data_IF_429198934431
#
_entry.id   IF_429198934431
#
_cell.length_a   1.000
_cell.length_b   1.000
_cell.length_c   1.000
_cell.angle_alpha   90.00
_cell.angle_beta   90.00
_cell.angle_gamma   90.00
#
_symmetry.space_group_name_H-M   'P 1'
#
loop_
_entity.id
_entity.type
_entity.pdbx_description
1 polymer ?
#
# COMPACT_ATOMS: atom_id res chain seq x y z
N UNK A 1 10.77 -21.62 -3.17
CA UNK A 1 10.48 -20.06 -3.17
C UNK A 1 11.37 -20.25 -4.76
N UNK A 2 10.77 -19.18 -5.73
CA UNK A 2 11.64 -19.12 -6.73
C UNK A 2 12.28 -17.78 -6.65
N UNK A 3 13.08 -17.44 -7.81
CA UNK A 3 13.98 -15.89 -7.66
C UNK A 3 13.10 -15.29 -6.67
N UNK A 4 11.79 -14.39 -7.41
CA UNK A 4 11.36 -13.62 -6.95
C UNK A 4 10.97 -13.64 -5.77
N UNK A 5 10.53 -14.31 -4.72
CA UNK A 5 10.73 -14.33 -3.23
C UNK A 5 12.00 -14.18 -2.73
N UNK A 6 12.98 -15.08 -3.45
CA UNK A 6 14.42 -14.65 -2.57
C UNK A 6 14.81 -12.96 -3.00
N UNK A 7 14.74 -12.98 -3.81
CA UNK A 7 15.11 -11.16 -4.24
C UNK A 7 14.09 -10.01 -2.95
N UNK A 8 13.14 -10.57 -2.93
CA UNK A 8 12.13 -9.93 -2.15
C UNK A 8 12.40 -9.82 -0.30
N UNK A 9 13.31 -11.36 -0.08
CA UNK A 9 13.76 -11.80 1.07
C UNK A 9 14.87 -11.39 0.94
N UNK A 10 16.12 -10.73 0.64
CA UNK A 10 17.10 -10.10 0.31
C UNK A 10 17.12 -8.95 0.38
N UNK A 11 15.88 -8.13 0.22
CA UNK A 11 15.82 -7.00 -0.05
C UNK A 11 14.66 -6.51 1.44
N UNK A 12 14.39 -6.95 1.85
CA UNK A 12 13.71 -6.92 3.10
C UNK A 12 14.58 -6.65 4.17
N UNK A 13 15.86 -7.98 4.44
CA UNK A 13 16.92 -8.43 5.39
C UNK A 13 17.58 -6.91 5.23
N UNK A 14 18.24 -6.74 4.06
CA UNK A 14 18.89 -5.05 3.62
C UNK A 14 18.24 -4.01 4.52
N UNK A 15 16.80 -3.65 4.33
CA UNK A 15 16.10 -2.80 4.46
C UNK A 15 16.12 -2.61 6.24
N UNK A 16 15.78 -3.78 6.46
CA UNK A 16 15.84 -3.96 8.15
C UNK A 16 16.89 -4.47 9.41
N UNK A 17 18.30 -4.41 8.63
CA UNK A 17 19.10 -5.05 8.85
C UNK A 17 19.08 -6.42 9.55
N UNK A 18 18.50 -7.31 9.35
CA UNK A 18 18.09 -8.24 9.90
C UNK A 18 18.37 -9.85 8.93
N UNK A 19 18.09 -11.21 9.52
CA UNK A 19 18.31 -12.34 8.74
C UNK A 19 17.40 -13.25 8.63
N UNK A 20 16.52 -13.66 7.60
CA UNK A 20 15.15 -14.59 7.92
C UNK A 20 16.54 -15.94 7.10
N UNK A 21 16.13 -16.65 8.33
CA UNK A 21 16.68 -18.57 7.97
C UNK A 21 15.59 -18.97 6.95
N UNK A 22 16.33 -19.99 6.44
CA UNK A 22 15.63 -20.64 5.36
C UNK A 22 14.47 -21.35 6.03
N UNK A 23 14.54 -21.65 7.46
CA UNK A 23 13.17 -22.09 8.07
C UNK A 23 12.19 -21.36 8.09
N UNK A 24 12.83 -20.28 8.39
CA UNK A 24 12.00 -19.08 8.53
C UNK A 24 10.74 -18.70 6.86
N UNK A 25 11.91 -18.29 6.22
CA UNK A 25 11.32 -18.36 4.96
C UNK A 25 10.35 -19.27 4.40
N UNK A 26 10.68 -20.31 4.51
CA UNK A 26 9.55 -21.41 4.49
C UNK A 26 8.56 -21.25 5.16
N UNK A 27 8.09 -20.87 6.38
CA UNK A 27 6.93 -20.19 6.39
C UNK A 27 6.34 -18.79 6.24
N UNK A 28 6.85 -18.11 4.94
CA UNK A 28 6.32 -16.97 4.87
C UNK A 28 5.50 -17.49 2.95
N UNK A 29 4.18 -17.67 3.83
CA UNK A 29 2.73 -18.02 2.26
C UNK A 29 2.36 -16.58 2.46
N UNK A 30 2.19 -15.57 2.88
CA UNK A 30 1.11 -14.12 2.79
C UNK A 30 2.12 -13.10 3.58
N UNK A 31 1.47 -11.84 2.86
CA UNK A 31 2.59 -10.75 3.18
C UNK A 31 2.24 -10.67 4.73
N UNK A 32 1.29 -11.12 5.51
CA UNK A 32 1.07 -10.75 7.10
C UNK A 32 2.18 -12.10 8.14
N UNK A 33 2.22 -13.12 7.32
CA UNK A 33 3.73 -13.95 7.98
C UNK A 33 4.89 -13.33 7.98
N UNK A 34 5.29 -12.61 6.89
CA UNK A 34 6.52 -11.49 6.04
C UNK A 34 6.26 -10.65 7.39
N UNK A 35 5.29 -9.74 7.28
CA UNK A 35 5.44 -8.51 8.43
C UNK A 35 5.90 -9.17 9.76
N UNK A 36 4.87 -10.77 10.12
CA UNK A 36 4.96 -10.90 11.67
C UNK A 36 6.57 -11.65 12.06
N UNK A 37 7.24 -12.14 10.60
CA UNK A 37 8.69 -12.30 10.98
C UNK A 37 9.85 -11.44 11.07
N UNK A 38 9.76 -10.08 9.94
CA UNK A 38 10.21 -9.06 10.27
C UNK A 38 10.08 -8.22 11.53
N UNK A 39 8.79 -8.23 11.98
CA UNK A 39 8.42 -7.65 13.74
C UNK A 39 9.00 -8.07 14.51
N UNK A 40 8.97 -9.43 14.72
CA UNK A 40 9.75 -10.45 15.44
C UNK A 40 10.85 -10.31 15.95
N UNK A 41 11.80 -9.84 14.77
CA UNK A 41 13.41 -9.84 14.24
C UNK A 41 13.97 -8.13 15.08
N UNK A 42 13.10 -7.47 14.95
CA UNK A 42 14.03 -5.85 14.98
C UNK A 42 12.80 -5.14 16.89
N UNK A 43 13.70 -4.37 16.76
CA UNK A 43 13.26 -3.60 18.07
C UNK A 43 12.39 -2.64 17.55
N UNK A 44 11.31 -2.57 18.33
CA UNK A 44 10.20 -1.58 18.44
C UNK A 44 10.16 -0.34 19.53
N UNK A 45 9.59 0.83 19.18
CA UNK A 45 9.37 1.68 20.24
C UNK A 45 7.84 2.11 20.15
N UNK A 46 7.32 1.58 20.90
CA UNK A 46 6.00 1.75 21.17
C UNK A 46 5.78 3.32 21.41
N UNK A 47 4.46 3.84 20.53
CA UNK A 47 4.48 5.74 20.84
C UNK A 47 2.61 5.29 21.01
N UNK A 48 2.44 6.63 21.69
CA UNK A 48 0.44 6.71 21.41
C UNK A 48 0.12 7.74 20.31
N UNK A 49 0.95 7.75 19.55
CA UNK A 49 0.43 8.22 17.98
C UNK A 49 0.56 7.14 17.35
N UNK A 50 -0.32 7.37 16.31
CA UNK A 50 -0.79 6.42 15.42
C UNK A 50 -0.44 7.12 13.99
N UNK A 51 0.38 6.56 13.40
CA UNK A 51 0.99 6.84 11.97
C UNK A 51 -0.57 6.88 10.78
N UNK A 52 -1.41 5.97 10.60
CA UNK A 52 -2.75 5.93 10.00
C UNK A 52 -3.36 6.92 10.42
N UNK A 53 -3.21 7.41 11.67
CA UNK A 53 -4.28 8.39 11.97
C UNK A 53 -3.81 9.95 11.30
N UNK A 54 -2.54 10.06 11.63
CA UNK A 54 -1.89 11.03 11.49
C UNK A 54 -1.94 11.40 9.65
N UNK A 55 -1.78 10.16 8.52
CA UNK A 55 -2.18 10.77 7.48
C UNK A 55 -3.39 10.37 6.98
N UNK A 56 -4.70 9.90 7.62
CA UNK A 56 -5.91 9.87 7.66
C UNK A 56 -5.95 11.34 7.81
N UNK A 57 -5.50 12.37 8.72
CA UNK A 57 -5.52 13.66 9.04
C UNK A 57 -5.31 14.74 7.86
N UNK A 58 -4.43 13.98 7.50
CA UNK A 58 -3.41 14.97 6.18
C UNK A 58 -4.54 15.23 5.13
N UNK A 59 -5.18 13.71 4.84
CA UNK A 59 -6.06 13.61 3.84
C UNK A 59 -7.18 13.92 4.05
N UNK A 60 -7.61 13.89 4.99
CA UNK A 60 -8.91 14.85 5.63
C UNK A 60 -8.97 16.07 5.44
N UNK A 61 -7.52 16.61 5.75
CA UNK A 61 -7.69 18.03 5.25
C UNK A 61 -7.76 18.77 4.34
N UNK A 62 -7.00 17.56 3.09
CA UNK A 62 -6.68 18.13 1.69
C UNK A 62 -7.86 18.12 1.20
N UNK A 63 -8.83 16.85 1.77
CA UNK A 63 -9.95 16.85 0.78
C UNK A 63 -11.07 17.45 0.70
N UNK A 64 -10.81 17.79 2.51
CA UNK A 64 -11.91 19.53 2.95
C UNK A 64 -11.41 20.88 2.05
N UNK A 65 -10.28 20.80 1.31
CA UNK A 65 -9.48 21.69 0.46
C UNK A 65 -10.37 21.81 -0.82
N UNK A 66 -10.31 20.76 -1.50
CA UNK A 66 -10.87 20.19 -2.62
C UNK A 66 -12.17 19.90 -2.68
N UNK A 67 -13.00 19.50 -1.69
CA UNK A 67 -14.55 19.35 -1.84
C UNK A 67 -15.29 20.65 -1.35
N UNK A 68 -15.66 21.78 -2.03
CA UNK A 68 -16.65 22.95 -1.02
C UNK A 68 -17.63 22.33 -0.22
N UNK A 69 -17.61 21.25 0.28
CA UNK A 69 -18.73 20.38 1.27
C UNK A 69 -18.29 20.35 2.52
N UNK A 70 -18.82 20.49 3.58
CA UNK A 70 -18.87 20.34 5.00
C UNK A 70 -18.66 18.75 5.32
N UNK A 71 -18.88 17.85 4.68
CA UNK A 71 -19.31 16.43 4.82
C UNK A 71 -18.48 16.12 5.73
N UNK A 72 -18.29 15.61 6.95
CA UNK A 72 -17.23 14.57 7.65
C UNK A 72 -17.21 13.34 6.83
N UNK A 73 -15.87 13.46 6.91
CA UNK A 73 -14.55 12.62 6.29
C UNK A 73 -14.56 10.98 7.41
N UNK A 74 -15.08 10.29 7.12
CA UNK A 74 -14.87 8.86 7.82
C UNK A 74 -13.94 7.68 7.17
N UNK A 75 -12.98 7.04 7.86
CA UNK A 75 -12.23 6.08 7.14
C UNK A 75 -13.12 5.21 6.09
N UNK A 76 -14.40 4.86 6.45
CA UNK A 76 -15.02 3.56 5.31
C UNK A 76 -15.26 4.35 4.85
N UNK A 77 -15.75 5.43 4.62
CA UNK A 77 -16.01 6.57 2.81
C UNK A 77 -15.15 5.73 1.83
N UNK A 78 -16.26 5.65 0.87
CA UNK A 78 -15.40 5.53 -0.39
C UNK A 78 -14.81 6.70 -1.62
N UNK A 79 -13.64 6.53 -1.79
CA UNK A 79 -12.88 7.78 -2.36
C UNK A 79 -13.98 8.49 -3.85
N UNK A 80 -14.91 7.89 -4.61
CA UNK A 80 -15.19 8.56 -5.13
C UNK A 80 -16.70 9.38 -4.46
N UNK A 81 -17.05 9.07 -3.47
CA UNK A 81 -17.84 9.89 -3.02
C UNK A 81 -17.32 11.80 -2.87
N UNK A 82 -15.96 11.39 -2.67
CA UNK A 82 -15.29 12.67 -3.06
C UNK A 82 -14.48 13.55 -4.01
N UNK A 83 -15.05 13.19 -5.15
CA UNK A 83 -14.83 13.07 -6.66
C UNK A 83 -15.48 12.74 -7.64
N UNK A 84 -15.93 13.40 -8.33
CA UNK A 84 -16.51 13.26 -9.79
C UNK A 84 -16.01 12.52 -10.80
N UNK A 85 -16.57 11.11 -11.44
CA UNK A 85 -15.71 10.58 -12.64
C UNK A 85 -15.10 11.57 -13.60
N UNK A 86 -15.71 12.54 -13.91
CA UNK A 86 -15.86 13.62 -14.57
C UNK A 86 -14.29 14.57 -14.55
N UNK A 87 -14.25 14.87 -13.29
CA UNK A 87 -13.22 15.69 -12.57
C UNK A 87 -12.17 14.43 -12.12
N UNK A 88 -12.21 13.37 -11.81
CA UNK A 88 -11.26 12.04 -10.99
C UNK A 88 -9.95 12.53 -11.02
N UNK A 89 -9.90 12.46 -12.67
CA UNK A 89 -8.02 12.19 -12.96
C UNK A 89 -7.33 14.10 -12.38
N UNK A 90 -8.15 15.27 -12.18
CA UNK A 90 -8.07 16.27 -12.30
C UNK A 90 -7.73 16.61 -10.89
N UNK A 91 -8.52 16.34 -10.50
CA UNK A 91 -9.13 16.31 -8.77
C UNK A 91 -7.85 15.58 -8.00
N UNK A 92 -7.77 14.19 -8.59
CA UNK A 92 -6.76 13.16 -8.47
C UNK A 92 -5.12 14.04 -8.30
N UNK A 93 -4.95 14.58 -9.61
CA UNK A 93 -3.61 15.27 -9.41
C UNK A 93 -3.63 16.61 -8.30
N UNK A 94 -4.69 17.68 -8.67
CA UNK A 94 -4.58 18.15 -7.68
C UNK A 94 -4.51 17.87 -5.83
N UNK A 95 -5.19 17.03 -5.65
CA UNK A 95 -4.88 15.68 -4.41
C UNK A 95 -3.30 15.61 -4.10
N UNK A 96 -2.95 15.18 -4.97
CA UNK A 96 -1.58 14.39 -5.19
C UNK A 96 -0.76 15.77 -4.66
N UNK A 97 -0.64 16.78 -5.53
CA UNK A 97 -0.04 18.33 -5.02
C UNK A 97 -0.29 18.90 -3.67
N UNK A 98 -1.36 18.84 -2.83
CA UNK A 98 -1.85 19.39 -1.79
C UNK A 98 -1.11 18.69 -0.71
N UNK A 99 -1.34 16.88 -0.91
CA UNK A 99 -0.44 15.94 0.10
C UNK A 99 0.48 16.12 -0.08
N UNK A 100 1.37 16.44 -1.03
CA UNK A 100 3.08 16.20 -1.49
C UNK A 100 3.27 15.09 -0.84
N UNK A 101 2.57 13.94 -1.06
CA UNK A 101 2.73 12.38 -1.40
C UNK A 101 2.28 11.76 -2.12
N UNK A 102 2.92 10.41 -2.86
CA UNK A 102 2.74 9.68 -3.93
C UNK A 102 0.97 9.12 -3.55
N UNK A 103 0.17 9.31 -4.69
CA UNK A 103 -0.71 8.43 -4.62
C UNK A 103 -0.84 7.46 -5.88
N UNK A 104 -2.12 6.44 -4.75
CA UNK A 104 -1.45 5.40 -5.77
C UNK A 104 -2.15 5.55 -7.40
N UNK A 105 -1.60 5.32 -8.46
CA UNK A 105 -2.33 5.45 -9.97
C UNK A 105 -3.78 4.95 -9.99
N UNK A 106 -4.26 6.05 -10.87
CA UNK A 106 -5.33 5.66 -11.44
C UNK A 106 -5.30 4.68 -12.47
N UNK A 107 -6.25 4.14 -12.79
CA UNK A 107 -6.09 2.82 -13.96
C UNK A 107 -7.60 3.38 -14.69
N UNK A 108 -7.81 2.76 -15.66
CA UNK A 108 -8.99 2.64 -17.09
C UNK A 108 -10.24 1.72 -16.31
N UNK A 109 -10.23 0.96 -15.18
CA UNK A 109 -11.47 0.36 -14.55
C UNK A 109 -11.82 1.95 -13.85
N UNK A 110 -10.98 2.79 -13.02
CA UNK A 110 -11.35 3.64 -12.23
C UNK A 110 -12.32 4.85 -12.80
N UNK A 111 -12.30 5.06 -14.33
CA UNK A 111 -13.14 5.68 -15.84
C UNK A 111 -14.00 4.84 -16.18
N UNK A 112 -13.93 3.49 -15.95
CA UNK A 112 -15.11 2.96 -16.48
C UNK A 112 -15.25 1.40 -16.15
N UNK A 113 -15.60 1.04 -15.49
CA UNK A 113 -15.90 -0.27 -14.14
C UNK A 113 -16.39 -1.57 -15.54
N UNK A 114 -16.75 -1.23 -16.34
CA UNK A 114 -16.72 -2.65 -17.18
C UNK A 114 -15.77 -2.87 -18.56
N UNK A 115 -14.47 -2.18 -18.34
CA UNK A 115 -13.11 -2.95 -18.65
C UNK A 115 -12.57 -3.88 -18.08
N UNK A 116 -12.35 -4.79 -18.82
CA UNK A 116 -11.04 -5.97 -17.50
C UNK A 116 -10.09 -5.16 -18.13
N UNK A 117 -9.00 -4.73 -16.77
CA UNK A 117 -7.98 -4.77 -16.86
C UNK A 117 -6.79 -5.48 -16.32
N UNK A 118 -5.69 -5.72 -16.81
CA UNK A 118 -4.44 -6.89 -16.32
C UNK A 118 -3.42 -5.92 -16.67
N UNK A 119 -2.37 -6.39 -15.01
CA UNK A 119 -1.14 -6.01 -15.14
C UNK A 119 -0.19 -7.01 -15.44
N UNK A 120 1.20 -6.62 -16.46
CA UNK A 120 2.05 -7.14 -16.39
C UNK A 120 3.00 -6.95 -15.17
N UNK A 121 3.16 -8.15 -14.47
CA UNK A 121 4.29 -7.74 -12.92
C UNK A 121 5.36 -8.98 -13.61
N UNK A 122 6.35 -8.36 -13.25
CA UNK A 122 8.05 -8.50 -13.85
C UNK A 122 7.74 -9.24 -15.49
N UNK A 123 7.00 -8.08 -16.58
CA UNK A 123 7.11 -8.46 -17.66
C UNK A 123 6.84 -9.53 -18.32
N UNK A 124 6.06 -11.00 -17.74
CA UNK A 124 5.37 -11.64 -18.01
C UNK A 124 4.07 -12.63 -17.58
N UNK A 125 4.05 -12.40 -16.11
CA UNK A 125 2.59 -12.77 -15.61
C UNK A 125 1.51 -11.38 -15.74
N UNK A 126 0.48 -11.91 -15.90
CA UNK A 126 -1.13 -10.97 -16.07
C UNK A 126 -1.53 -11.08 -15.05
N UNK A 127 -1.89 -10.33 -13.16
CA UNK A 127 -2.78 -9.86 -12.58
C UNK A 127 -4.11 -9.81 -13.33
N UNK A 128 -5.25 -9.72 -13.01
CA UNK A 128 -6.64 -9.26 -13.68
C UNK A 128 -6.38 -8.12 -12.32
N UNK A 129 -6.71 -6.77 -12.41
CA UNK A 129 -7.38 -5.68 -11.60
C UNK A 129 -8.82 -6.11 -11.50
N UNK A 130 -8.83 -5.98 -10.03
CA UNK A 130 -10.71 -6.15 -10.28
C UNK A 130 -11.07 -5.22 -9.34
N UNK A 131 -10.36 -4.06 -8.85
CA UNK A 131 -10.90 -3.62 -8.44
C UNK A 131 -10.12 -1.39 -8.71
N UNK A 132 -10.60 -1.00 -8.98
CA UNK A 132 -10.66 0.00 -9.13
C UNK A 132 -10.45 1.58 -8.24
N UNK A 133 -9.11 1.94 -7.66
CA UNK A 133 -8.37 2.61 -7.28
C UNK A 133 -9.08 3.60 -6.39
N UNK A 134 -10.73 4.42 -6.97
CA UNK A 134 -11.31 5.00 -6.47
C UNK A 134 -12.80 4.38 -5.78
N UNK A 135 -12.83 3.37 -6.03
CA UNK A 135 -13.75 2.28 -5.54
C UNK A 135 -13.52 2.22 -3.91
N UNK A 136 -12.23 2.56 -3.49
CA UNK A 136 -11.11 2.21 -2.31
C UNK A 136 -11.71 3.12 -1.00
N UNK A 137 -11.49 2.36 -0.01
CA UNK A 137 -12.04 3.43 0.91
C UNK A 137 -10.86 4.49 1.18
N UNK A 138 -11.34 5.20 2.36
CA UNK A 138 -10.06 6.63 3.04
C UNK A 138 -9.33 5.83 3.77
N UNK A 139 -9.78 4.65 4.12
CA UNK A 139 -9.07 4.03 4.85
C UNK A 139 -7.73 2.73 4.01
N UNK A 140 -8.16 2.31 2.84
CA UNK A 140 -7.68 1.85 1.98
C UNK A 140 -6.44 2.81 1.54
N UNK A 141 -7.04 4.07 1.32
CA UNK A 141 -6.26 5.03 0.96
C UNK A 141 -5.14 5.49 1.35
N UNK A 142 -5.42 5.61 2.94
CA UNK A 142 -4.36 5.31 4.23
C UNK A 142 -2.89 4.61 4.11
N UNK A 143 -3.41 3.54 3.55
CA UNK A 143 -2.74 2.35 4.05
C UNK A 143 -2.23 2.28 2.53
N UNK A 144 -2.44 2.92 1.57
CA UNK A 144 -1.73 3.11 0.17
C UNK A 144 -1.00 4.27 0.08
N UNK A 145 -0.99 5.21 0.70
CA UNK A 145 -0.41 6.54 0.73
C UNK A 145 1.02 6.40 1.58
N UNK A 146 0.72 5.52 2.79
CA UNK A 146 1.68 4.97 3.48
C UNK A 146 3.02 4.30 2.96
N UNK A 147 2.47 3.46 2.57
CA UNK A 147 3.14 2.21 1.91
C UNK A 147 4.15 2.74 0.49
N UNK A 148 3.47 3.56 -0.59
CA UNK A 148 3.49 4.38 -1.29
C UNK A 148 5.25 5.40 -0.62
N UNK A 149 4.76 6.38 0.31
CA UNK A 149 5.91 7.05 0.76
C UNK A 149 6.67 6.62 2.52
N UNK A 150 6.39 5.47 2.43
CA UNK A 150 7.75 4.73 3.48
C UNK A 150 8.82 5.51 4.09
N UNK A 151 9.35 5.58 2.94
CA UNK A 151 10.71 5.99 3.03
C UNK A 151 10.99 7.06 3.54
N UNK A 152 9.75 8.25 3.56
CA UNK A 152 9.38 9.68 3.88
C UNK A 152 8.51 9.65 5.52
N UNK A 153 7.57 8.75 5.82
CA UNK A 153 7.02 8.38 6.82
C UNK A 153 7.21 7.62 7.82
N UNK A 154 7.74 6.77 7.58
CA UNK A 154 8.23 6.02 8.93
C UNK A 154 9.99 6.20 8.83
N UNK A 155 10.44 6.18 10.21
CA UNK A 155 11.66 6.12 10.69
C UNK A 155 12.18 4.02 11.07
N UNK A 156 12.94 3.61 9.88
CA UNK A 156 13.25 2.43 10.24
C UNK A 156 13.32 2.14 11.13
N UNK A 157 14.43 3.10 12.22
CA UNK A 157 15.08 2.79 13.28
C UNK A 157 14.11 2.80 14.40
N UNK A 158 13.25 3.30 14.38
CA UNK A 158 12.00 3.80 14.91
C UNK A 158 10.56 3.10 14.76
N UNK A 159 10.89 2.14 14.55
CA UNK A 159 9.51 1.43 14.17
C UNK A 159 8.81 1.35 15.20
N UNK A 160 7.37 1.72 15.49
CA UNK A 160 6.53 2.08 16.83
C UNK A 160 5.49 0.89 16.96
N UNK A 161 5.27 0.22 15.16
CA UNK A 161 3.72 -0.92 15.31
C UNK A 161 4.29 -1.88 14.35
N UNK A 162 3.58 -2.84 14.14
CA UNK A 162 3.73 -3.85 13.39
C UNK A 162 2.90 -3.18 12.00
N UNK A 163 2.01 -2.48 12.05
CA UNK A 163 1.36 -1.85 11.33
C UNK A 163 2.63 -0.90 9.97
N UNK A 164 3.46 -0.19 10.81
CA UNK A 164 5.01 0.38 10.04
C UNK A 164 5.46 -0.50 9.36
N UNK A 165 5.61 -2.04 9.64
CA UNK A 165 6.35 -2.95 8.90
C UNK A 165 5.38 -3.25 7.68
N UNK A 166 4.16 -3.65 8.21
CA UNK A 166 3.46 -4.19 6.81
C UNK A 166 3.29 -3.16 6.11
N UNK A 167 3.04 -1.68 6.31
CA UNK A 167 2.93 -0.66 5.22
C UNK A 167 4.40 -0.83 4.48
N UNK A 168 5.45 -1.15 4.86
CA UNK A 168 6.70 -1.02 4.27
C UNK A 168 6.66 -2.03 3.04
N UNK A 169 6.64 -3.51 3.96
CA UNK A 169 7.14 -4.58 3.09
C UNK A 169 5.57 -4.52 1.76
N UNK A 170 4.41 -4.05 1.87
CA UNK A 170 3.43 -3.19 0.73
C UNK A 170 4.31 -3.18 -0.47
N UNK A 171 4.80 -1.93 -0.01
CA UNK A 171 5.41 -0.86 -0.62
C UNK A 171 6.72 -1.89 -1.71
N UNK A 172 7.48 -2.43 -0.59
CA UNK A 172 8.28 -3.33 -1.01
C UNK A 172 8.23 -4.07 -2.18
N UNK A 173 7.06 -4.87 -2.17
CA UNK A 173 6.58 -5.57 -3.10
C UNK A 173 6.48 -4.53 -4.33
N UNK A 174 5.66 -3.56 -4.41
CA UNK A 174 5.23 -2.52 -5.65
C UNK A 174 6.38 -2.24 -6.05
N UNK A 175 7.42 -2.18 -5.46
CA UNK A 175 8.90 -1.50 -6.03
C UNK A 175 9.35 -2.91 -6.64
N UNK A 176 9.62 -3.62 -6.29
CA UNK A 176 10.27 -5.20 -6.72
C UNK A 176 9.58 -5.86 -7.59
N UNK A 177 8.19 -6.19 -7.24
CA UNK A 177 7.68 -7.03 -8.41
C UNK A 177 6.88 -6.52 -8.96
N UNK A 178 6.33 -5.05 -8.96
CA UNK A 178 5.32 -4.54 -9.77
C UNK A 178 3.99 -4.62 -9.69
N UNK A 179 3.50 -5.30 -8.42
CA UNK A 179 2.21 -5.33 -8.36
C UNK A 179 1.33 -4.33 -7.30
N UNK A 180 0.40 -3.23 -8.50
CA UNK A 180 0.06 -2.00 -7.95
C UNK A 180 -0.28 -2.26 -6.40
N UNK A 181 -0.01 -1.06 -5.53
CA UNK A 181 -0.42 -0.96 -3.96
C UNK A 181 -1.88 -1.24 -3.98
N UNK A 182 -2.69 -1.28 -4.92
CA UNK A 182 -4.43 -1.58 -4.54
C UNK A 182 -4.36 -2.75 -4.89
N UNK A 183 -3.74 -3.65 -4.91
CA UNK A 183 -3.77 -4.68 -4.86
C UNK A 183 -3.59 -5.74 -4.28
N UNK A 184 -2.39 -5.12 -3.33
CA UNK A 184 -2.12 -5.44 -2.37
C UNK A 184 -2.59 -5.49 -0.62
N UNK A 185 -3.19 -6.54 -0.62
CA UNK A 185 -3.63 -6.69 0.90
C UNK A 185 -2.68 -7.54 1.70
N UNK A 186 -2.84 -7.37 3.04
CA UNK A 186 -1.70 -8.07 3.99
C UNK A 186 -2.28 -9.74 4.32
N UNK A 187 -3.07 -9.84 3.59
CA UNK A 187 -3.45 -11.30 4.52
C UNK A 187 -3.45 -11.99 2.71
N UNK A 188 -2.64 -11.66 1.79
CA UNK A 188 -2.55 -11.94 0.30
C UNK A 188 -1.17 -13.23 0.25
N UNK A 189 -1.64 -14.07 0.05
CA UNK A 189 -0.81 -15.09 -0.63
C UNK A 189 0.05 -14.53 -1.50
N UNK A 190 1.50 -14.72 -0.99
CA UNK A 190 2.77 -14.49 -2.65
C UNK A 190 2.37 -14.70 -3.71
N UNK A 191 1.81 -16.51 -3.67
CA UNK A 191 1.59 -17.23 -4.82
C UNK A 191 0.41 -16.98 -5.22
N UNK A 192 -0.36 -17.26 -4.65
CA UNK A 192 -2.15 -17.19 -5.53
C UNK A 192 -2.77 -16.01 -5.96
N UNK A 193 -2.21 -14.97 -4.98
CA UNK A 193 -3.08 -14.03 -5.08
C UNK A 193 -1.87 -12.95 -5.57
N UNK A 194 -0.97 -12.44 -5.19
CA UNK A 194 0.19 -11.85 -5.86
C UNK A 194 1.04 -12.55 -7.23
N UNK A 195 1.33 -13.65 -7.27
CA UNK A 195 1.91 -14.57 -8.16
C UNK A 195 3.11 -14.44 -8.05
N UNK A 196 3.96 -14.27 -6.96
CA UNK A 196 4.95 -14.58 -7.21
C UNK A 196 5.51 -16.02 -5.95
N UNK A 197 6.58 -16.35 -7.10
CA UNK A 197 7.04 -17.87 -6.81
C UNK A 197 8.19 -18.21 -6.03
#
# INVERSE_FOLDING_TARGET
>A
MGLDSVELIMSVEDKFGIRIEDSEAEKIYTVQEFADIVFSKISFNPTNKCLSQIVFFKIRKALSTLISDEKKITPNMKILEFFNLLELKEKWYQFEMLLALRLPRLVALDFNPNLGTHVKVFGIKTIKRDTPVSQGTIKQLVDWIISLNRDVLIDIEKISSKYEVERIICGMIEDKIGVPISEIEVHHSFTNDLGID
#
